data_IF_985319369315
#
_entry.id   IF_985319369315
#
_cell.length_a   1.000
_cell.length_b   1.000
_cell.length_c   1.000
_cell.angle_alpha   90.00
_cell.angle_beta   90.00
_cell.angle_gamma   90.00
#
_symmetry.space_group_name_H-M   'P 1'
#
loop_
_entity.id
_entity.type
_entity.pdbx_description
1 polymer ?
#
# COMPACT_ATOMS: atom_id res chain seq x y z
N UNK A 1 -10.02 -7.51 9.61
CA UNK A 1 -9.77 -6.50 8.23
C UNK A 1 -9.47 -8.01 7.20
N UNK A 2 -8.21 -8.94 7.18
CA UNK A 2 -7.72 -9.69 6.04
C UNK A 2 -9.09 -10.85 5.57
N UNK A 3 -9.54 -11.05 6.94
CA UNK A 3 -11.05 -11.87 6.66
C UNK A 3 -12.15 -11.26 6.24
N UNK A 4 -12.07 -10.38 6.10
CA UNK A 4 -13.57 -9.50 6.14
C UNK A 4 -13.65 -8.64 5.38
N UNK A 5 -12.48 -7.60 4.84
CA UNK A 5 -12.72 -6.39 4.05
C UNK A 5 -11.59 -6.54 2.89
N UNK A 6 -9.93 -6.43 3.47
CA UNK A 6 -9.15 -6.04 2.75
C UNK A 6 -8.50 -7.48 1.96
N UNK A 7 -8.54 -8.76 2.15
CA UNK A 7 -8.28 -9.78 1.72
C UNK A 7 -6.29 -10.25 1.53
N UNK A 8 -5.65 -9.47 2.67
CA UNK A 8 -4.15 -9.08 2.30
C UNK A 8 -3.57 -9.91 3.03
N UNK A 9 -3.33 -11.29 2.14
CA UNK A 9 -2.73 -11.93 2.51
C UNK A 9 -1.02 -11.91 1.65
N UNK A 10 0.05 -12.63 2.37
CA UNK A 10 0.83 -13.01 1.95
C UNK A 10 1.18 -14.33 1.37
N UNK A 11 0.60 -15.24 0.57
CA UNK A 11 1.04 -16.52 0.20
C UNK A 11 2.96 -16.48 -0.50
N UNK A 12 3.30 -17.75 0.05
CA UNK A 12 4.18 -17.87 -0.51
C UNK A 12 4.40 -19.26 -1.68
N UNK A 13 4.94 -18.77 -2.58
CA UNK A 13 5.46 -19.70 -3.48
C UNK A 13 6.44 -19.83 -3.72
N UNK A 14 7.20 -21.34 -3.70
CA UNK A 14 8.67 -21.54 -3.49
C UNK A 14 9.13 -21.07 -5.02
N UNK A 15 8.30 -21.23 -5.72
CA UNK A 15 9.44 -20.52 -7.00
C UNK A 15 9.53 -19.25 -7.06
N UNK A 16 8.76 -18.19 -6.45
CA UNK A 16 9.19 -16.93 -6.36
C UNK A 16 10.33 -16.67 -5.46
N UNK A 17 10.61 -17.14 -4.55
CA UNK A 17 11.74 -17.01 -3.67
C UNK A 17 12.97 -17.50 -3.85
N UNK A 18 13.21 -18.40 -5.09
CA UNK A 18 14.31 -18.69 -5.02
C UNK A 18 14.83 -19.70 -4.39
N UNK A 19 16.06 -20.21 -5.03
CA UNK A 19 16.78 -21.50 -4.27
C UNK A 19 17.43 -21.11 -3.00
N UNK A 20 17.38 -20.25 -2.48
CA UNK A 20 18.10 -19.50 -1.35
C UNK A 20 17.36 -19.41 0.21
N UNK A 21 15.82 -19.60 -0.47
CA UNK A 21 15.65 -19.42 0.97
C UNK A 21 14.58 -21.02 1.09
N UNK A 22 15.06 -21.63 2.38
CA UNK A 22 14.15 -23.04 2.59
C UNK A 22 12.83 -22.19 2.95
N UNK A 23 12.26 -21.47 2.63
CA UNK A 23 10.61 -21.30 3.52
C UNK A 23 9.44 -21.88 2.34
N UNK A 24 9.06 -22.70 3.49
CA UNK A 24 8.48 -23.80 3.30
C UNK A 24 7.42 -22.94 2.12
N UNK A 25 5.91 -23.73 1.46
CA UNK A 25 5.01 -23.37 0.42
C UNK A 25 3.93 -22.89 1.44
N UNK A 26 3.83 -21.81 1.55
CA UNK A 26 2.41 -21.08 2.25
C UNK A 26 1.27 -20.53 1.14
N UNK A 27 0.23 -21.69 0.98
CA UNK A 27 -0.77 -21.25 0.25
C UNK A 27 -2.01 -20.32 0.75
N UNK A 28 -2.81 -19.85 -0.33
CA UNK A 28 -3.45 -18.63 0.07
C UNK A 28 -4.85 -19.73 1.05
N UNK A 29 -4.81 -20.88 0.72
CA UNK A 29 -5.95 -21.73 1.68
C UNK A 29 -5.63 -21.85 2.71
N UNK A 30 -4.12 -21.92 2.82
CA UNK A 30 -3.83 -21.90 4.59
C UNK A 30 -4.56 -20.47 5.40
N UNK A 31 -4.42 -18.98 4.83
CA UNK A 31 -4.76 -18.13 5.27
C UNK A 31 -6.22 -18.24 5.59
N UNK A 32 -6.85 -18.78 4.51
CA UNK A 32 -8.70 -19.40 4.63
C UNK A 32 -8.59 -20.05 5.80
N UNK A 33 -8.41 -20.91 5.63
CA UNK A 33 -8.41 -22.02 6.71
C UNK A 33 -7.88 -21.23 8.18
N UNK A 34 -6.88 -20.42 8.55
CA UNK A 34 -6.62 -19.70 9.44
C UNK A 34 -7.91 -19.11 9.83
N UNK A 35 -8.48 -18.36 8.90
CA UNK A 35 -9.71 -17.06 9.16
C UNK A 35 -11.01 -18.29 9.73
N UNK A 36 -10.76 -19.24 9.45
CA UNK A 36 -12.00 -20.06 9.52
C UNK A 36 -11.28 -20.46 11.27
N UNK A 37 -10.24 -21.05 11.94
CA UNK A 37 -9.41 -21.83 12.70
C UNK A 37 -9.16 -20.79 13.87
N UNK A 38 -9.27 -19.44 13.68
CA UNK A 38 -9.20 -17.82 14.72
C UNK A 38 -10.88 -17.93 14.92
N UNK A 39 -11.80 -17.56 14.30
CA UNK A 39 -13.00 -17.17 14.54
C UNK A 39 -14.21 -17.77 14.66
N UNK A 40 -13.94 -19.29 14.39
CA UNK A 40 -14.52 -20.02 14.28
C UNK A 40 -15.99 -19.82 14.05
N UNK A 41 -16.01 -19.35 13.03
CA UNK A 41 -16.75 -18.84 12.00
C UNK A 41 -17.22 -19.35 10.53
N UNK A 42 -17.67 -20.20 10.14
CA UNK A 42 -18.49 -21.19 9.07
C UNK A 42 -18.45 -19.94 7.48
N UNK A 43 -18.36 -18.92 7.95
CA UNK A 43 -18.65 -17.58 7.01
C UNK A 43 -17.65 -17.40 6.33
N UNK A 44 -16.11 -17.34 6.75
CA UNK A 44 -14.97 -17.21 6.29
C UNK A 44 -14.31 -18.57 5.22
N UNK A 45 -14.94 -18.44 4.26
CA UNK A 45 -15.05 -18.55 2.91
C UNK A 45 -13.88 -18.05 1.82
N UNK A 46 -12.80 -18.78 0.70
CA UNK A 46 -12.74 -18.11 -0.30
C UNK A 46 -13.87 -16.55 -0.85
N UNK A 47 -14.65 -17.56 -1.04
CA UNK A 47 -15.64 -16.72 -2.00
C UNK A 47 -16.67 -15.74 -1.04
N UNK A 48 -16.87 -15.91 0.14
CA UNK A 48 -16.85 -14.60 1.46
C UNK A 48 -15.97 -13.56 1.47
N UNK A 49 -14.12 -14.12 1.20
CA UNK A 49 -13.66 -13.34 1.76
C UNK A 49 -13.52 -12.02 -0.03
N UNK A 50 -13.76 -13.21 -1.10
CA UNK A 50 -13.29 -12.52 -2.41
C UNK A 50 -14.48 -11.00 -2.33
N UNK A 51 -15.57 -11.45 -1.94
CA UNK A 51 -16.94 -10.66 -2.02
C UNK A 51 -16.88 -9.72 -1.08
N UNK A 52 -16.04 -9.46 0.05
CA UNK A 52 -15.42 -8.33 0.77
C UNK A 52 -14.84 -7.81 0.00
N UNK A 53 -13.77 -8.27 -0.49
CA UNK A 53 -12.09 -7.34 -0.99
C UNK A 53 -13.16 -6.73 -2.37
N UNK A 54 -14.33 -7.29 -3.20
CA UNK A 54 -14.71 -6.56 -4.03
C UNK A 54 -15.75 -5.43 -3.45
N UNK A 55 -16.50 -5.73 -2.78
CA UNK A 55 -17.09 -4.46 -1.85
C UNK A 55 -16.19 -3.73 -0.87
N UNK A 56 -15.00 -4.16 -0.55
CA UNK A 56 -14.32 -2.84 0.06
C UNK A 56 -13.70 -1.85 -1.25
N UNK A 57 -13.08 -2.51 -2.35
CA UNK A 57 -12.69 -1.66 -3.38
C UNK A 57 -13.83 -1.27 -3.96
N UNK A 58 -14.77 -1.46 -4.32
CA UNK A 58 -16.29 -0.53 -4.95
C UNK A 58 -16.75 0.62 -3.90
N UNK A 59 -16.36 0.20 -2.85
CA UNK A 59 -16.30 1.20 -1.61
C UNK A 59 -15.49 2.72 -1.55
N UNK A 60 -14.22 2.01 -1.28
CA UNK A 60 -12.91 2.82 -1.39
C UNK A 60 -12.45 3.79 -2.83
N UNK A 61 -13.23 2.98 -4.10
CA UNK A 61 -12.37 3.44 -5.35
C UNK A 61 -11.67 2.87 -6.00
N UNK A 62 -11.19 1.72 -5.60
CA UNK A 62 -9.65 0.89 -5.54
C UNK A 62 -8.78 1.26 -6.26
N UNK A 63 -7.96 0.71 -7.46
CA UNK A 63 -6.87 1.32 -7.34
C UNK A 63 -6.96 2.18 -7.95
N UNK A 64 -7.98 2.87 -8.56
CA UNK A 64 -8.13 3.93 -9.92
C UNK A 64 -8.50 4.84 -8.82
N UNK A 65 -9.06 4.53 -7.42
CA UNK A 65 -9.37 5.68 -6.61
C UNK A 65 -10.25 6.63 -6.76
N UNK A 66 -11.43 6.16 -7.78
CA UNK A 66 -12.58 7.13 -7.87
C UNK A 66 -13.39 7.45 -7.28
N UNK A 67 -13.37 8.92 -7.29
CA UNK A 67 -14.06 9.86 -6.91
C UNK A 67 -13.53 10.73 -5.48
N UNK A 68 -12.12 9.95 -5.64
CA UNK A 68 -11.34 10.78 -4.16
C UNK A 68 -10.17 11.54 -5.22
N UNK A 69 -10.24 13.03 -4.13
CA UNK A 69 -9.41 13.82 -4.69
C UNK A 69 -8.21 14.26 -3.23
N UNK A 70 -7.70 15.13 -3.55
CA UNK A 70 -6.76 15.99 -2.63
C UNK A 70 -5.59 14.84 -1.79
N UNK A 71 -5.01 13.84 -2.50
CA UNK A 71 -4.01 12.86 -1.91
C UNK A 71 -2.68 12.52 -2.30
N UNK A 72 -2.15 12.33 -1.84
CA UNK A 72 -0.54 11.84 -1.64
C UNK A 72 -0.36 11.27 -1.04
N UNK A 73 0.60 9.99 -2.42
CA UNK A 73 1.16 9.02 -2.13
C UNK A 73 2.52 8.83 -1.87
N UNK A 74 3.08 8.87 -1.16
CA UNK A 74 4.36 8.70 -0.90
C UNK A 74 4.93 7.29 -0.39
N UNK A 75 5.67 6.60 -1.29
CA UNK A 75 6.29 5.54 -1.46
C UNK A 75 7.69 5.16 -1.59
N UNK A 76 8.62 4.56 -1.17
CA UNK A 76 10.26 4.44 -0.82
C UNK A 76 10.42 3.15 -2.46
N UNK A 77 11.09 3.75 -2.94
CA UNK A 77 11.58 2.31 -3.99
C UNK A 77 11.85 1.36 -3.87
N UNK A 78 12.35 0.78 -2.42
CA UNK A 78 13.00 -0.24 -1.86
C UNK A 78 12.39 -0.55 -0.91
N UNK A 79 10.61 -0.01 -0.95
CA UNK A 79 9.71 -0.70 -0.13
C UNK A 79 8.37 -1.81 -0.62
N UNK A 80 8.59 -2.87 -0.34
CA UNK A 80 8.15 -3.92 -0.70
C UNK A 80 6.51 -4.04 -0.86
N UNK A 81 5.81 -3.03 -0.49
CA UNK A 81 4.84 -2.64 -0.21
C UNK A 81 4.21 -1.68 -1.62
N UNK A 82 5.43 -0.32 -2.55
CA UNK A 82 4.95 -0.10 -2.99
C UNK A 82 4.16 -0.84 -4.34
N UNK A 83 4.34 -1.73 -4.65
CA UNK A 83 3.55 -2.82 -5.72
C UNK A 83 2.13 -2.73 -5.33
N UNK A 84 1.56 -3.09 -4.73
CA UNK A 84 0.01 -2.67 -4.18
C UNK A 84 -0.27 -1.31 -4.41
N UNK A 85 0.46 -0.31 -4.15
CA UNK A 85 0.52 1.18 -4.33
C UNK A 85 -0.23 1.75 -5.79
N UNK A 86 -0.40 3.21 -5.67
CA UNK A 86 -0.23 3.73 -6.89
C UNK A 86 0.89 4.46 -7.70
N UNK A 87 1.41 3.61 -8.06
CA UNK A 87 3.16 4.53 -8.59
C UNK A 87 3.24 5.85 -9.73
N UNK A 88 1.93 5.99 -10.37
CA UNK A 88 1.55 6.92 -11.24
C UNK A 88 -0.10 7.59 -11.35
N UNK A 89 -0.17 8.69 -11.84
CA UNK A 89 -1.77 9.16 -12.10
C UNK A 89 -1.80 9.88 -12.97
N UNK A 90 -3.15 10.15 -14.15
CA UNK A 90 -3.26 10.47 -14.60
C UNK A 90 -4.27 11.74 -13.91
N UNK A 91 -4.65 11.46 -12.60
CA UNK A 91 -5.75 12.50 -12.28
C UNK A 91 -4.66 13.43 -11.29
N UNK A 92 -4.70 14.83 -11.93
CA UNK A 92 -3.96 15.76 -10.79
C UNK A 92 -4.68 15.87 -9.29
N UNK A 93 -5.54 15.42 -8.61
CA UNK A 93 -5.97 15.76 -7.42
C UNK A 93 -5.10 14.14 -6.77
N UNK A 94 -4.72 13.26 -7.69
CA UNK A 94 -4.15 11.99 -6.99
C UNK A 94 -2.89 12.40 -7.13
N UNK A 95 -1.46 12.21 -6.49
CA UNK A 95 -0.20 12.76 -6.87
C UNK A 95 0.62 11.83 -6.19
N UNK A 96 1.31 10.77 -7.20
CA UNK A 96 1.88 9.72 -6.73
C UNK A 96 3.29 10.61 -6.25
N UNK A 97 4.27 9.72 -4.92
CA UNK A 97 5.46 10.79 -4.81
C UNK A 97 6.55 9.23 -4.05
N UNK A 98 7.01 8.74 -5.70
CA UNK A 98 8.30 7.41 -5.91
C UNK A 98 9.47 8.27 -5.38
N UNK A 99 9.99 7.45 -3.74
CA UNK A 99 11.09 8.10 -3.39
C UNK A 99 12.24 6.96 -3.70
N UNK A 100 13.17 7.35 -4.72
CA UNK A 100 14.41 6.51 -4.74
C UNK A 100 15.60 6.15 -3.83
N UNK A 101 15.90 4.40 -3.88
CA UNK A 101 17.02 4.83 -2.57
C UNK A 101 15.65 4.43 -1.08
N UNK A 102 14.60 4.80 -0.84
CA UNK A 102 14.00 4.92 0.39
C UNK A 102 13.26 3.79 0.43
N UNK A 103 12.67 3.73 1.86
CA UNK A 103 12.29 2.19 2.35
C UNK A 103 10.59 2.66 2.87
N UNK A 104 9.79 1.91 3.45
CA UNK A 104 8.86 1.89 3.94
C UNK A 104 8.58 3.03 4.52
N UNK A 105 7.70 4.16 4.55
CA UNK A 105 7.31 5.36 4.69
C UNK A 105 8.72 6.58 4.98
N UNK A 106 9.31 5.97 4.62
CA UNK A 106 10.91 7.25 5.20
C UNK A 106 10.44 8.66 5.52
N UNK A 107 9.67 8.72 4.65
CA UNK A 107 9.02 10.77 4.28
C UNK A 107 8.77 10.73 5.76
N UNK A 108 7.90 10.17 6.23
CA UNK A 108 6.94 10.48 8.05
C UNK A 108 8.14 10.80 9.09
N UNK A 109 9.10 9.85 8.79
CA UNK A 109 10.26 10.01 9.78
C UNK A 109 10.61 11.94 10.19
N UNK A 110 10.88 12.16 11.03
CA UNK A 110 11.64 13.79 11.42
C UNK A 110 12.63 13.42 10.06
N UNK A 111 13.01 14.83 9.93
CA UNK A 111 13.87 15.03 8.69
C UNK A 111 15.55 15.30 9.78
N UNK A 112 16.84 14.59 9.12
CA UNK A 112 17.82 14.80 9.81
C UNK A 112 18.69 14.68 8.81
N UNK A 113 20.29 15.30 9.01
CA UNK A 113 21.40 15.79 7.93
C UNK A 113 21.45 14.96 7.01
N UNK A 114 21.76 13.34 7.63
CA UNK A 114 22.00 12.05 6.64
C UNK A 114 20.56 11.80 5.46
N UNK A 115 19.69 12.67 5.59
CA UNK A 115 18.66 11.83 4.63
C UNK A 115 19.05 12.18 3.09
N UNK A 116 18.91 11.59 2.75
CA UNK A 116 18.71 11.30 0.97
C UNK A 116 18.13 12.62 0.75
N UNK A 117 19.13 13.34 -0.87
CA UNK A 117 18.68 14.17 -2.19
C UNK A 117 16.96 13.59 -1.96
N UNK A 118 16.89 12.22 -2.72
CA UNK A 118 16.01 11.87 -3.08
C UNK A 118 14.42 12.43 -1.77
N UNK A 119 14.54 12.27 -0.52
CA UNK A 119 14.15 12.00 0.91
C UNK A 119 13.73 13.68 0.85
N UNK A 120 14.57 14.43 0.80
CA UNK A 120 14.54 16.20 1.10
C UNK A 120 13.50 16.67 0.19
N UNK A 121 13.77 16.19 -1.33
CA UNK A 121 12.76 16.45 -2.67
C UNK A 121 11.80 16.13 -2.56
N UNK A 122 11.25 15.38 -1.78
CA UNK A 122 10.44 14.30 -1.65
C UNK A 122 9.17 15.03 -1.07
N UNK A 123 9.70 15.22 0.36
CA UNK A 123 9.36 15.81 1.34
C UNK A 123 9.34 17.71 0.69
N UNK A 124 9.88 18.10 0.18
CA UNK A 124 9.41 19.27 -0.30
C UNK A 124 8.38 19.06 -1.46
N UNK A 125 8.42 18.53 -2.20
CA UNK A 125 7.10 18.47 -2.97
C UNK A 125 5.71 18.01 -2.36
N UNK A 126 5.92 17.18 -1.37
CA UNK A 126 4.62 16.61 -0.50
C UNK A 126 4.25 18.29 0.33
N UNK A 127 5.11 18.96 0.79
CA UNK A 127 4.83 19.98 1.82
C UNK A 127 4.18 21.25 0.57
N UNK A 128 4.79 21.61 -0.45
CA UNK A 128 4.00 22.21 -1.53
C UNK A 128 2.87 22.03 -1.97
N UNK A 129 2.84 20.57 -2.53
CA UNK A 129 1.23 20.15 -2.67
C UNK A 129 0.37 20.56 -1.73
N UNK A 130 0.51 20.12 -0.44
CA UNK A 130 -0.63 20.79 0.74
C UNK A 130 -0.05 21.90 1.04
N UNK A 131 0.17 22.52 0.40
CA UNK A 131 0.03 24.33 0.79
C UNK A 131 -0.49 25.01 -0.33
N UNK A 132 -0.31 24.57 -1.43
CA UNK A 132 -0.90 24.51 -2.57
C UNK A 132 -2.54 24.13 -2.38
N UNK A 133 -2.79 22.95 -1.77
CA UNK A 133 -4.38 23.05 -1.74
C UNK A 133 -4.92 23.73 -0.57
N UNK A 134 -4.43 24.13 0.76
CA UNK A 134 -4.27 24.95 1.59
C UNK A 134 -5.00 26.25 1.49
N UNK A 135 -4.28 26.65 0.04
CA UNK A 135 -4.18 28.39 -0.76
C UNK A 135 -3.03 29.17 -0.11
N UNK A 136 -2.21 28.54 0.69
CA UNK A 136 -0.79 28.83 1.64
C UNK A 136 0.22 29.39 0.09
N UNK A 137 0.69 30.59 0.16
CA UNK A 137 1.37 31.04 -0.78
C UNK A 137 3.34 30.69 0.20
N UNK A 138 4.14 29.62 0.09
CA UNK A 138 5.51 30.12 -0.06
C UNK A 138 5.91 30.88 -0.85
N UNK A 139 6.59 31.98 0.00
CA UNK A 139 7.72 32.77 -0.07
C UNK A 139 8.96 32.18 -0.56
#
# INVERSE_FOLDING_TARGET
>A
MSCNELGYFQPIDAKSIGSKWKAGKISLKYFVDLCYDIFHNPKFTIDWIKKQVEATNVYYGGMEMRGASHIILPSGSLDSWRIIGKLSSDNPAIVPVVIEGESHASDMYAPVSEDSDALKKARKKIETTLFKWLGITIE
#
